data_IF_507427995894
#
_entry.id   IF_507427995894
#
_cell.length_a   1.000
_cell.length_b   1.000
_cell.length_c   1.000
_cell.angle_alpha   90.00
_cell.angle_beta   90.00
_cell.angle_gamma   90.00
#
_symmetry.space_group_name_H-M   'P 1'
#
loop_
_entity.id
_entity.type
_entity.pdbx_description
1 polymer ?
#
# COMPACT_ATOMS: atom_id res chain seq x y z
N UNK A 1 13.05 -8.78 8.74
CA UNK A 1 12.73 -7.51 7.29
C UNK A 1 14.51 -7.98 6.41
N UNK A 2 13.90 -9.06 5.12
CA UNK A 2 14.97 -10.01 4.44
C UNK A 2 15.84 -8.90 4.00
N UNK A 3 16.94 -8.72 3.72
CA UNK A 3 18.07 -8.36 2.45
C UNK A 3 17.69 -7.87 1.24
N UNK A 4 16.91 -9.42 0.79
CA UNK A 4 16.39 -9.54 -0.52
C UNK A 4 15.27 -8.40 -0.62
N UNK A 5 14.33 -7.66 0.03
CA UNK A 5 13.29 -7.07 0.09
C UNK A 5 14.09 -5.92 0.04
N UNK A 6 15.38 -5.71 0.63
CA UNK A 6 16.11 -4.21 0.82
C UNK A 6 16.80 -4.16 -0.38
N UNK A 7 17.11 -4.59 -1.36
CA UNK A 7 17.63 -4.97 -2.31
C UNK A 7 16.39 -5.15 -3.38
N UNK A 8 15.22 -5.52 -3.48
CA UNK A 8 14.03 -5.19 -4.78
C UNK A 8 13.88 -3.74 -4.42
N UNK A 9 13.99 -3.12 -3.31
CA UNK A 9 13.33 -1.94 -2.96
C UNK A 9 14.21 -0.99 -3.25
N UNK A 10 15.42 -0.69 -3.43
CA UNK A 10 16.52 -0.57 -4.27
C UNK A 10 17.02 -0.50 -5.37
N UNK A 11 16.67 -1.69 -6.41
CA UNK A 11 16.92 -1.81 -7.48
C UNK A 11 16.01 -0.79 -8.55
N UNK A 12 15.89 -0.19 -9.29
CA UNK A 12 15.51 0.73 -10.38
C UNK A 12 13.89 0.25 -10.70
N UNK A 13 13.84 -0.93 -10.66
CA UNK A 13 12.08 -1.28 -10.80
C UNK A 13 11.58 -1.20 -9.89
N UNK A 14 11.94 -1.66 -8.87
CA UNK A 14 11.47 -1.47 -7.31
C UNK A 14 11.19 0.34 -7.74
N UNK A 15 12.02 1.17 -7.37
CA UNK A 15 12.09 2.57 -7.38
C UNK A 15 11.22 3.01 -8.37
N UNK A 16 10.78 2.34 -9.34
CA UNK A 16 10.04 3.23 -10.27
C UNK A 16 8.88 2.70 -10.18
N UNK A 17 8.20 0.92 -9.49
CA UNK A 17 6.88 0.69 -8.87
C UNK A 17 6.89 1.74 -7.80
N UNK A 18 7.67 2.04 -6.47
CA UNK A 18 7.63 3.36 -5.50
C UNK A 18 7.16 4.22 -6.08
N UNK A 19 7.70 4.76 -6.91
CA UNK A 19 7.68 6.47 -7.28
C UNK A 19 6.35 6.66 -7.44
N UNK A 20 6.12 5.99 -8.10
CA UNK A 20 4.17 5.77 -9.03
C UNK A 20 3.03 5.64 -7.68
N UNK A 21 3.80 5.99 -6.45
CA UNK A 21 2.89 5.75 -5.41
C UNK A 21 3.34 6.60 -4.16
N UNK A 22 4.62 7.86 -4.48
CA UNK A 22 4.70 8.67 -3.77
C UNK A 22 3.92 10.00 -3.72
N UNK A 23 3.36 10.19 -4.96
CA UNK A 23 2.39 11.60 -5.26
C UNK A 23 0.86 11.26 -4.31
N UNK A 24 0.79 9.67 -4.71
CA UNK A 24 -0.30 9.31 -3.53
C UNK A 24 -0.43 9.26 -2.00
N UNK A 25 0.81 8.68 -1.68
CA UNK A 25 1.39 8.72 -0.08
C UNK A 25 0.96 10.22 0.64
N UNK A 26 1.61 11.19 -0.29
CA UNK A 26 2.00 12.90 0.19
C UNK A 26 0.11 13.22 0.16
N UNK A 27 -0.76 12.65 -1.19
CA UNK A 27 -1.85 13.19 -0.86
C UNK A 27 -2.87 12.37 0.29
N UNK A 28 -2.59 11.08 0.69
CA UNK A 28 -3.41 10.40 1.78
C UNK A 28 -2.52 10.88 3.07
N UNK A 29 -1.34 11.77 3.05
CA UNK A 29 -0.54 12.21 4.33
C UNK A 29 -2.17 13.33 4.79
N UNK A 30 -1.88 14.58 3.68
CA UNK A 30 -2.77 15.39 3.39
C UNK A 30 -4.26 15.59 3.70
N UNK A 31 -4.84 14.08 3.04
CA UNK A 31 -6.37 13.64 3.42
C UNK A 31 -6.91 13.77 4.73
N UNK A 32 -6.17 12.55 5.02
CA UNK A 32 -5.89 11.96 6.44
C UNK A 32 -5.47 12.58 7.83
N UNK A 33 -5.11 13.33 7.30
CA UNK A 33 -4.00 13.95 8.59
C UNK A 33 -3.09 12.71 9.42
N UNK A 34 -2.53 11.68 8.85
CA UNK A 34 -1.48 10.56 9.12
C UNK A 34 -0.59 10.75 8.44
N UNK A 35 0.48 10.63 8.77
CA UNK A 35 1.39 10.22 8.31
C UNK A 35 1.60 9.22 7.89
N UNK A 36 2.05 8.45 5.82
CA UNK A 36 1.23 7.57 5.49
C UNK A 36 3.13 7.12 5.33
N UNK A 37 3.34 6.22 6.13
CA UNK A 37 4.69 6.01 5.44
C UNK A 37 4.42 4.68 4.01
N UNK A 38 4.72 5.15 3.25
CA UNK A 38 4.46 4.53 1.82
C UNK A 38 3.51 3.72 1.34
N UNK A 39 3.95 2.24 0.91
CA UNK A 39 2.46 1.39 0.64
C UNK A 39 2.20 0.96 1.78
N UNK A 40 2.74 0.61 2.95
CA UNK A 40 2.11 -0.08 4.71
C UNK A 40 0.95 1.03 4.48
N UNK A 41 1.42 2.18 4.96
CA UNK A 41 0.09 3.16 5.39
C UNK A 41 -0.53 3.32 4.30
N UNK A 42 -0.57 3.01 3.19
CA UNK A 42 -1.72 2.86 1.82
C UNK A 42 -2.25 1.54 2.34
N UNK A 43 -2.16 0.65 2.68
CA UNK A 43 -2.77 -0.73 2.54
C UNK A 43 -3.51 -0.21 3.93
N UNK A 44 -2.90 -0.22 4.71
CA UNK A 44 -3.82 0.63 6.09
C UNK A 44 -5.41 1.89 5.73
N UNK A 45 -4.95 2.63 5.14
CA UNK A 45 -5.98 3.40 4.23
C UNK A 45 -6.63 2.14 3.69
N UNK A 46 -6.57 1.87 2.60
CA UNK A 46 -7.74 1.00 2.14
C UNK A 46 -8.15 0.03 2.88
N UNK A 47 -7.60 -0.56 3.97
CA UNK A 47 -8.16 -1.96 4.76
C UNK A 47 -9.58 -0.84 5.69
N UNK A 48 -9.52 0.35 6.35
CA UNK A 48 -10.41 0.80 7.03
C UNK A 48 -11.29 1.68 6.02
N UNK A 49 -10.99 1.85 5.00
CA UNK A 49 -12.17 2.19 4.10
C UNK A 49 -12.85 1.21 3.51
N UNK A 50 -12.51 0.12 3.62
CA UNK A 50 -12.91 -1.32 3.33
C UNK A 50 -13.90 -1.38 4.66
N UNK A 51 -13.51 -1.17 5.87
CA UNK A 51 -14.18 -1.85 6.63
C UNK A 51 -15.28 -0.56 6.70
N UNK A 52 -15.07 0.69 6.55
CA UNK A 52 -16.21 1.59 6.54
C UNK A 52 -17.48 0.84 5.96
N UNK A 53 -17.09 0.81 4.40
CA UNK A 53 -17.80 1.02 3.41
C UNK A 53 -18.39 -0.25 3.53
N UNK A 54 -18.06 -1.47 4.32
CA UNK A 54 -18.41 -2.72 4.55
C UNK A 54 -19.76 -3.12 5.86
N UNK A 55 -19.42 -1.90 6.47
CA UNK A 55 -20.17 -1.05 7.56
C UNK A 55 -21.38 -0.77 6.84
N UNK A 56 -21.54 0.09 5.37
CA UNK A 56 -22.45 1.04 5.10
C UNK A 56 -22.14 2.54 5.81
N UNK A 57 -20.92 3.02 5.96
CA UNK A 57 -20.84 3.90 6.64
C UNK A 57 -20.21 4.66 5.39
N UNK A 58 -20.73 6.50 5.29
CA UNK A 58 -20.34 7.32 4.25
C UNK A 58 -18.47 6.95 3.83
N UNK A 59 -17.89 6.83 2.93
CA UNK A 59 -16.60 7.15 2.53
C UNK A 59 -15.92 8.10 2.10
N UNK A 60 -15.07 9.12 2.71
CA UNK A 60 -14.54 10.36 2.63
C UNK A 60 -14.66 11.16 0.53
N UNK A 61 -14.80 12.04 0.14
CA UNK A 61 -15.02 12.04 -0.98
C UNK A 61 -14.09 11.94 -1.73
N UNK A 62 -12.55 12.38 -1.21
CA UNK A 62 -11.24 12.58 -1.59
C UNK A 62 -11.20 11.07 -2.08
N UNK A 63 -11.83 9.66 -1.68
CA UNK A 63 -11.58 8.53 -1.83
C UNK A 63 -11.96 8.09 -3.12
N UNK A 64 -12.70 8.88 -3.72
CA UNK A 64 -13.47 8.78 -5.50
C UNK A 64 -12.83 8.46 -6.31
N UNK A 65 -12.86 7.20 -6.97
CA UNK A 65 -11.54 7.51 -8.46
C UNK A 65 -10.37 6.62 -7.58
N UNK A 66 -10.15 6.02 -6.22
CA UNK A 66 -9.02 5.47 -5.92
C UNK A 66 -9.50 4.32 -5.13
N UNK A 67 -10.61 4.24 -4.38
CA UNK A 67 -11.23 3.23 -3.89
C UNK A 67 -12.60 2.73 -4.61
N UNK A 68 -13.27 1.93 -4.27
CA UNK A 68 -12.54 0.44 -4.08
C UNK A 68 -11.19 -0.29 -4.75
N UNK A 69 -12.02 0.66 -5.96
CA UNK A 69 -10.66 -0.37 -7.23
C UNK A 69 -9.91 1.21 -7.87
N UNK A 70 -8.43 1.21 -8.17
CA UNK A 70 -7.62 1.92 -8.60
C UNK A 70 -6.09 2.34 -7.96
N UNK A 71 -5.64 3.45 -7.36
CA UNK A 71 -3.99 3.26 -7.20
C UNK A 71 -4.12 2.91 -5.78
N UNK A 72 -5.22 3.36 -4.70
CA UNK A 72 -5.33 2.77 -3.27
C UNK A 72 -5.22 1.11 -3.54
N UNK A 73 -6.29 0.26 -4.11
CA UNK A 73 -6.10 -1.02 -4.10
C UNK A 73 -4.48 -1.55 -5.12
N UNK A 74 -4.28 -0.75 -6.08
CA UNK A 74 -2.88 -1.75 -6.49
C UNK A 74 -2.07 -1.31 -5.63
N UNK A 75 -1.80 -0.30 -4.79
CA UNK A 75 -0.58 -0.14 -3.98
C UNK A 75 -0.87 -1.18 -2.60
N UNK A 76 -1.97 -1.76 -2.19
CA UNK A 76 -2.38 -2.66 -1.30
C UNK A 76 -1.90 -4.01 -1.56
N UNK A 77 -2.26 -4.49 -3.09
CA UNK A 77 -2.13 -5.75 -4.04
C UNK A 77 -0.70 -5.96 -3.62
N UNK A 78 0.24 -4.83 -4.23
CA UNK A 78 1.49 -4.60 -4.73
C UNK A 78 2.54 -4.96 -2.36
N UNK A 79 1.83 -4.38 -1.96
CA UNK A 79 2.43 -4.73 -0.43
C UNK A 79 2.15 -6.15 0.08
N UNK A 80 0.99 -6.68 -0.17
CA UNK A 80 0.33 -8.12 0.12
C UNK A 80 1.33 -8.74 -0.93
N UNK A 81 1.35 -8.88 -2.30
CA UNK A 81 2.66 -9.55 -2.85
C UNK A 81 4.32 -9.48 -2.19
N UNK A 82 4.45 -8.65 -1.74
CA UNK A 82 5.43 -8.39 -1.03
C UNK A 82 5.82 -9.19 -0.12
N UNK A 83 4.67 -9.11 0.76
CA UNK A 83 4.51 -9.39 2.52
C UNK A 83 4.36 -10.91 1.82
N UNK A 84 4.01 -11.59 1.14
CA UNK A 84 3.76 -13.13 0.57
C UNK A 84 4.91 -13.31 0.28
N UNK A 85 5.79 -13.10 -0.64
CA UNK A 85 7.00 -13.24 -0.99
C UNK A 85 7.57 -13.89 0.09
N UNK A 86 8.02 -12.59 1.05
CA UNK A 86 9.06 -12.89 2.50
C UNK A 86 8.68 -14.39 3.05
N UNK A 87 7.11 -14.59 3.15
CA UNK A 87 6.73 -15.51 3.39
C UNK A 87 6.79 -17.02 3.17
N UNK A 88 6.82 -16.98 1.76
CA UNK A 88 7.62 -17.71 1.16
C UNK A 88 9.33 -18.31 1.50
N UNK A 89 9.60 -17.38 1.14
CA UNK A 89 10.96 -17.32 1.18
C UNK A 89 11.41 -17.59 2.80
N UNK A 90 11.08 -17.33 3.97
CA UNK A 90 10.83 -17.45 5.26
C UNK A 90 10.74 -19.02 5.11
N UNK A 91 9.61 -20.12 4.61
CA UNK A 91 9.34 -21.43 4.61
C UNK A 91 10.09 -22.04 3.97
N UNK A 92 11.15 -21.50 3.05
CA UNK A 92 11.80 -22.26 2.25
C UNK A 92 13.02 -22.14 2.74
N UNK A 93 13.68 -21.47 3.89
CA UNK A 93 14.56 -21.13 4.56
C UNK A 93 14.25 -21.78 6.45
N UNK A 94 13.31 -23.22 6.33
CA UNK A 94 12.88 -23.15 7.50
C UNK A 94 13.28 -24.68 7.73
#
# INVERSE_FOLDING_TARGET
YSEEVAKARSSQDGQQVLSKFDELSKNLTIWTGKKTEGRRGMSHVFNALMAEWSMGLEVPAWSRGIFPHGMLYDATVAEFKLLNFNEKILRING
#
